data_IF_321748015964
#
_entry.id   IF_321748015964
#
_cell.length_a   1.000
_cell.length_b   1.000
_cell.length_c   1.000
_cell.angle_alpha   90.00
_cell.angle_beta   90.00
_cell.angle_gamma   90.00
#
_symmetry.space_group_name_H-M   'P 1'
#
loop_
_entity.id
_entity.type
_entity.pdbx_description
1 polymer ?
#
# COMPACT_ATOMS: atom_id res chain seq x y z
N UNK A 1 -22.00 -9.41 -1.41
CA UNK A 1 -21.03 -9.65 -2.30
C UNK A 1 -19.91 -9.81 -1.87
N UNK A 2 -18.88 -10.53 -2.17
CA UNK A 2 -17.85 -11.22 -1.46
C UNK A 2 -16.63 -10.45 -1.54
N UNK A 3 -15.32 -10.32 -0.94
CA UNK A 3 -14.42 -9.58 -0.96
C UNK A 3 -13.88 -9.88 -2.74
N UNK A 4 -13.40 -9.23 -3.40
CA UNK A 4 -12.84 -9.00 -4.62
C UNK A 4 -11.36 -8.53 -4.67
N UNK A 5 -10.84 -8.73 -5.69
CA UNK A 5 -9.55 -9.14 -6.32
C UNK A 5 -8.91 -7.17 -5.51
N UNK A 6 -9.77 -6.35 -5.62
CA UNK A 6 -9.03 -4.65 -5.46
C UNK A 6 -9.33 -4.58 -3.81
N UNK A 7 -9.65 -5.53 -3.03
CA UNK A 7 -9.95 -5.20 -2.07
C UNK A 7 -8.81 -4.68 -1.08
N UNK A 8 -7.39 -5.47 -1.42
CA UNK A 8 -6.00 -5.24 -0.83
C UNK A 8 -5.45 -4.58 -2.49
N UNK A 9 -4.92 -3.35 -2.38
CA UNK A 9 -3.84 -2.71 -2.69
C UNK A 9 -2.56 -2.53 -2.25
N UNK A 10 -1.62 -2.58 -3.12
CA UNK A 10 -0.26 -2.59 -2.71
C UNK A 10 0.39 -1.83 -3.63
N UNK A 11 1.41 -0.57 -2.53
CA UNK A 11 2.01 0.39 -3.49
C UNK A 11 3.21 0.37 -3.32
N UNK A 12 4.00 0.05 -4.11
CA UNK A 12 5.40 -0.39 -4.27
C UNK A 12 6.10 0.57 -4.97
N UNK A 13 7.51 1.24 -4.35
CA UNK A 13 8.28 2.21 -4.43
C UNK A 13 9.35 2.33 -3.73
N UNK A 14 9.99 2.33 -5.35
CA UNK A 14 11.72 2.25 -5.47
C UNK A 14 12.26 3.41 -4.39
N UNK A 15 13.04 3.07 -3.66
CA UNK A 15 13.65 4.30 -2.83
C UNK A 15 15.08 4.32 -2.84
N UNK A 16 15.35 3.72 -4.18
CA UNK A 16 17.12 3.51 -4.53
C UNK A 16 17.28 4.80 -5.10
N UNK A 17 18.96 5.20 -4.96
CA UNK A 17 19.67 6.51 -5.54
C UNK A 17 19.14 7.04 -6.90
N UNK A 18 18.66 6.11 -7.97
CA UNK A 18 18.16 6.83 -9.25
C UNK A 18 16.89 7.40 -8.87
N UNK A 19 16.37 7.37 -8.12
CA UNK A 19 14.84 8.02 -8.06
C UNK A 19 15.65 9.42 -6.95
N UNK A 20 16.36 9.44 -6.72
CA UNK A 20 17.02 10.65 -5.91
C UNK A 20 16.96 11.85 -7.54
N UNK A 21 17.26 11.48 -8.69
CA UNK A 21 17.67 12.12 -9.97
C UNK A 21 16.29 12.95 -10.22
N UNK A 22 16.75 14.66 -10.51
CA UNK A 22 15.78 15.08 -11.43
C UNK A 22 15.06 14.57 -12.14
N UNK A 23 13.75 14.67 -12.13
CA UNK A 23 12.76 13.54 -13.49
C UNK A 23 13.09 14.27 -14.74
N UNK A 24 13.83 15.26 -15.11
CA UNK A 24 13.83 16.24 -16.04
C UNK A 24 12.69 16.19 -17.26
N UNK A 25 11.54 16.43 -16.38
CA UNK A 25 10.07 16.68 -17.27
C UNK A 25 10.04 18.13 -16.47
N UNK A 26 9.06 18.49 -17.87
CA UNK A 26 9.10 19.79 -18.30
C UNK A 26 8.16 21.11 -17.28
N UNK A 27 8.87 21.66 -16.35
CA UNK A 27 8.01 22.45 -15.30
C UNK A 27 9.00 23.32 -14.44
N UNK A 28 8.46 24.40 -14.31
CA UNK A 28 9.44 25.11 -13.22
C UNK A 28 9.80 24.53 -11.92
N UNK A 29 9.64 23.38 -11.81
CA UNK A 29 10.17 22.55 -10.47
C UNK A 29 10.65 22.09 -10.56
N UNK A 30 11.73 21.67 -10.37
CA UNK A 30 13.05 20.34 -10.24
C UNK A 30 12.60 19.68 -9.26
N UNK A 31 12.07 18.95 -9.30
CA UNK A 31 11.43 17.67 -8.70
C UNK A 31 12.17 16.06 -8.77
N UNK A 32 12.74 15.55 -7.74
CA UNK A 32 13.55 14.30 -8.20
C UNK A 32 12.14 13.41 -8.50
N UNK A 33 12.43 12.18 -9.21
CA UNK A 33 11.28 11.31 -9.55
C UNK A 33 10.86 10.67 -8.32
N UNK A 34 11.77 10.31 -7.45
CA UNK A 34 10.51 9.64 -5.43
C UNK A 34 9.74 10.64 -5.75
N UNK A 35 10.00 12.39 -5.27
CA UNK A 35 8.67 13.38 -4.85
C UNK A 35 7.43 13.09 -6.01
N UNK A 36 8.08 12.56 -7.24
CA UNK A 36 6.70 12.24 -7.99
C UNK A 36 5.76 11.14 -8.10
N UNK A 37 6.46 10.05 -7.43
CA UNK A 37 6.12 9.04 -7.11
C UNK A 37 5.25 9.04 -6.13
N UNK A 38 5.66 9.81 -5.03
CA UNK A 38 5.07 10.30 -3.83
C UNK A 38 3.72 11.05 -3.60
N UNK A 39 3.78 12.14 -4.89
CA UNK A 39 2.93 12.74 -5.19
C UNK A 39 1.63 11.51 -5.94
N UNK A 40 2.04 10.79 -6.65
CA UNK A 40 1.28 10.01 -7.17
C UNK A 40 0.41 9.57 -6.09
N UNK A 41 1.37 8.49 -5.56
CA UNK A 41 0.79 7.77 -4.30
C UNK A 41 -0.27 8.69 -3.59
N UNK A 42 -0.14 9.93 -3.06
CA UNK A 42 -1.08 10.40 -2.09
C UNK A 42 -2.35 10.92 -3.01
N UNK A 43 -1.73 10.59 -4.64
CA UNK A 43 -2.96 11.21 -5.57
C UNK A 43 -4.48 10.19 -5.57
N UNK A 44 -3.39 8.95 -5.45
CA UNK A 44 -4.15 7.34 -5.65
C UNK A 44 -4.76 7.01 -4.48
N UNK A 45 -4.08 7.78 -3.49
CA UNK A 45 -4.65 7.72 -1.97
C UNK A 45 -6.27 8.26 -1.86
N UNK A 46 -5.90 9.98 -2.21
CA UNK A 46 -6.91 10.66 -2.25
C UNK A 46 -8.29 10.00 -2.88
N UNK A 47 -8.12 9.78 -3.98
CA UNK A 47 -8.74 9.02 -5.06
C UNK A 47 -9.66 7.87 -4.90
N UNK A 48 -9.23 7.00 -3.86
CA UNK A 48 -9.83 5.63 -3.06
C UNK A 48 -10.47 6.12 -2.22
N UNK A 49 -10.42 7.11 -1.34
CA UNK A 49 -10.65 7.39 0.04
C UNK A 49 -12.38 8.17 -0.35
N UNK A 50 -11.77 9.09 -1.72
CA UNK A 50 -12.94 9.97 -2.06
C UNK A 50 -13.67 9.07 -2.70
N UNK A 51 -13.80 7.47 -3.42
CA UNK A 51 -14.72 7.03 -4.69
C UNK A 51 -15.38 5.94 -3.54
N UNK A 52 -14.13 5.24 -2.40
CA UNK A 52 -15.04 4.50 -1.86
C UNK A 52 -14.49 4.80 -0.41
N UNK A 53 -15.65 5.84 -0.07
CA UNK A 53 -15.80 5.98 1.65
C UNK A 53 -15.92 4.86 2.00
N UNK A 54 -15.45 4.60 3.12
CA UNK A 54 -16.01 3.86 4.26
C UNK A 54 -17.60 3.31 4.38
N UNK A 55 -17.79 2.37 3.30
CA UNK A 55 -19.08 2.28 3.49
C UNK A 55 -19.87 1.33 4.99
N UNK A 56 -20.93 1.98 5.32
CA UNK A 56 -21.30 1.52 6.93
C UNK A 56 -21.37 -0.04 7.30
N UNK A 57 -21.38 -1.01 6.44
CA UNK A 57 -20.53 -2.72 6.30
C UNK A 57 -19.38 -3.04 6.06
N UNK A 58 -19.26 -3.54 7.20
CA UNK A 58 -17.35 -4.21 7.62
C UNK A 58 -17.47 -5.25 6.74
N UNK A 59 -17.93 -5.02 5.29
CA UNK A 59 -17.40 -6.70 4.08
C UNK A 59 -16.40 -6.18 3.20
N UNK A 60 -16.42 -4.48 2.74
CA UNK A 60 -16.18 -4.22 1.37
C UNK A 60 -14.86 -3.04 1.53
N UNK A 61 -14.40 -2.94 3.07
CA UNK A 61 -13.23 -1.51 3.13
C UNK A 61 -11.85 -1.70 1.85
N UNK A 62 -11.54 -0.74 1.35
CA UNK A 62 -10.26 -1.08 0.32
C UNK A 62 -9.25 -0.51 1.28
N UNK A 63 -8.40 -1.42 1.50
CA UNK A 63 -7.10 -1.58 1.85
C UNK A 63 -6.13 -1.04 1.08
N UNK A 64 -5.16 -0.11 1.42
CA UNK A 64 -4.01 0.24 0.64
C UNK A 64 -2.49 0.40 1.98
N UNK A 65 -1.90 -0.74 1.78
CA UNK A 65 -0.08 -0.66 1.95
C UNK A 65 0.87 -0.16 0.99
N UNK A 66 1.65 0.45 2.05
CA UNK A 66 3.05 0.65 0.94
C UNK A 66 4.21 0.33 1.40
N UNK A 67 4.32 -0.39 0.29
CA UNK A 67 6.48 -0.97 0.71
C UNK A 67 7.22 -0.21 -0.48
N UNK A 68 8.26 -0.16 0.92
CA UNK A 68 8.86 0.51 -0.03
C UNK A 68 10.40 -0.44 -0.38
N UNK A 69 10.95 -0.14 -1.49
CA UNK A 69 12.15 -0.96 -1.91
C UNK A 69 13.59 -0.29 -1.62
N UNK A 70 14.34 -0.19 -0.90
CA UNK A 70 14.96 -0.17 -0.18
C UNK A 70 16.36 -1.61 0.31
N UNK A 71 16.83 -1.04 0.42
CA UNK A 71 18.34 -2.49 0.80
C UNK A 71 17.77 -3.53 1.39
N UNK A 72 16.79 -3.18 2.46
CA UNK A 72 16.22 -4.04 3.54
C UNK A 72 14.56 -4.34 2.91
N UNK A 73 14.03 -3.42 2.42
CA UNK A 73 12.28 -3.55 1.58
C UNK A 73 11.59 -3.40 3.32
N UNK A 74 10.89 -2.59 3.12
CA UNK A 74 10.02 -2.04 4.06
C UNK A 74 8.39 -2.24 4.08
N UNK A 75 7.67 -3.11 4.53
CA UNK A 75 6.04 -2.85 4.56
C UNK A 75 5.82 -1.57 5.71
N UNK A 76 5.46 -0.20 5.03
CA UNK A 76 5.50 0.49 6.36
C UNK A 76 3.81 0.71 7.43
N UNK A 77 3.30 -0.39 7.21
CA UNK A 77 1.88 -1.12 7.88
C UNK A 77 2.50 -2.88 7.97
N UNK A 78 2.27 -2.72 9.01
CA UNK A 78 2.67 -4.33 9.38
C UNK A 78 1.89 -5.35 9.30
N UNK A 79 0.12 -4.88 9.51
CA UNK A 79 -0.89 -5.65 9.33
C UNK A 79 -1.85 -5.26 8.55
N UNK A 80 -2.52 -6.25 7.49
CA UNK A 80 -3.95 -5.20 7.14
C UNK A 80 -5.03 -4.85 8.27
N UNK A 81 -5.19 -3.46 8.03
CA UNK A 81 -6.10 -2.94 8.66
C UNK A 81 -7.42 -3.24 8.51
N UNK A 82 -8.29 -2.98 9.19
CA UNK A 82 -9.89 -2.96 8.96
C UNK A 82 -10.43 -2.03 8.07
N UNK A 83 -9.62 -1.17 7.71
CA UNK A 83 -9.55 0.44 7.26
C UNK A 83 -9.06 1.11 6.48
N UNK A 84 -9.23 1.39 5.08
CA UNK A 84 -8.19 2.46 4.77
C UNK A 84 -7.07 3.46 5.99
N UNK A 85 -5.98 3.10 5.27
CA UNK A 85 -4.49 4.14 6.12
C UNK A 85 -5.23 5.33 5.83
N UNK A 86 -5.37 6.80 6.50
CA UNK A 86 -5.14 7.61 6.91
C UNK A 86 -4.29 8.13 5.66
N UNK A 87 -4.71 9.19 5.24
CA UNK A 87 -3.89 10.07 4.25
C UNK A 87 -2.67 10.85 5.47
N UNK A 88 -2.66 10.74 6.30
CA UNK A 88 -2.00 11.53 7.57
C UNK A 88 -0.98 10.17 7.57
N UNK A 89 -1.09 8.77 8.25
CA UNK A 89 -0.69 7.91 8.29
C UNK A 89 0.58 7.66 7.19
N UNK A 90 0.03 7.75 6.02
CA UNK A 90 0.79 7.56 4.58
C UNK A 90 1.55 8.69 4.83
N UNK A 91 1.59 10.13 5.07
CA UNK A 91 2.26 10.67 4.96
C UNK A 91 3.77 10.73 6.04
N UNK A 92 2.86 10.43 7.09
CA UNK A 92 3.79 9.70 8.60
C UNK A 92 5.01 9.08 8.40
N UNK A 93 3.97 7.78 7.50
CA UNK A 93 5.32 6.86 7.09
C UNK A 93 6.34 7.20 6.26
N UNK A 94 6.00 8.00 5.21
CA UNK A 94 7.13 8.52 4.11
C UNK A 94 7.91 9.67 4.69
N UNK A 95 7.51 10.54 5.41
CA UNK A 95 8.20 11.39 6.24
C UNK A 95 9.80 10.53 7.16
N UNK A 96 9.19 8.99 7.57
CA UNK A 96 9.72 8.40 8.74
C UNK A 96 11.35 7.76 7.47
N UNK A 97 10.79 7.69 6.08
CA UNK A 97 11.81 7.00 5.22
C UNK A 97 13.63 8.54 5.05
N UNK A 98 14.58 8.37 6.47
CA UNK A 98 15.24 9.39 5.96
C UNK A 98 16.62 8.60 5.25
N UNK A 99 17.48 9.20 4.42
CA UNK A 99 17.95 9.14 3.45
C UNK A 99 17.89 7.78 2.38
N UNK A 100 18.17 7.84 1.11
CA UNK A 100 18.42 6.64 0.21
C UNK A 100 19.74 6.02 0.23
N UNK A 101 19.52 4.58 0.39
CA UNK A 101 20.37 3.47 0.46
C UNK A 101 20.42 2.73 -0.76
N UNK A 102 21.53 2.78 -0.89
CA UNK A 102 22.21 1.75 -2.84
C UNK A 102 21.83 0.32 -2.09
N UNK A 103 21.02 -0.27 -3.14
CA UNK A 103 20.25 -1.44 -2.87
C UNK A 103 19.49 -1.96 -4.10
N UNK A 104 19.41 -3.82 -4.61
CA UNK A 104 18.78 -3.96 -5.61
C UNK A 104 17.52 -3.87 -5.42
N UNK A 105 16.42 -3.39 -6.43
CA UNK A 105 14.91 -3.46 -5.93
C UNK A 105 13.96 -5.21 -5.88
N UNK A 106 14.86 -6.24 -6.21
CA UNK A 106 14.82 -7.77 -6.55
C UNK A 106 14.18 -7.84 -4.94
N UNK A 107 14.57 -7.53 -3.45
CA UNK A 107 14.27 -7.39 -2.00
C UNK A 107 12.43 -7.27 -1.94
N UNK A 108 11.87 -5.87 -2.14
CA UNK A 108 10.62 -5.20 -2.17
C UNK A 108 9.52 -5.93 -2.82
N UNK A 109 10.06 -6.42 -4.34
CA UNK A 109 8.35 -7.19 -4.65
C UNK A 109 8.59 -8.51 -4.14
N UNK A 110 9.44 -8.70 -3.49
CA UNK A 110 9.09 -10.74 -2.57
C UNK A 110 8.91 -9.98 -1.42
N UNK A 111 9.10 -8.92 -0.92
CA UNK A 111 7.84 -8.63 0.42
C UNK A 111 7.04 -7.83 0.14
N UNK A 112 6.72 -7.34 -0.98
CA UNK A 112 5.14 -7.06 -1.28
C UNK A 112 4.40 -8.22 -1.62
N UNK A 113 4.75 -9.33 -1.89
CA UNK A 113 4.18 -10.33 -2.43
C UNK A 113 3.62 -11.41 -1.39
N UNK A 114 4.70 -11.15 -0.66
CA UNK A 114 4.33 -11.80 0.92
C UNK A 114 3.41 -10.94 1.80
N UNK A 115 3.54 -9.78 1.82
CA UNK A 115 2.54 -8.83 2.26
C UNK A 115 0.98 -8.80 2.05
N UNK A 116 0.96 -9.43 0.64
CA UNK A 116 -0.23 -9.66 -0.27
C UNK A 116 -0.87 -10.66 0.15
N UNK A 117 -0.32 -11.45 0.31
CA UNK A 117 -0.34 -12.89 1.10
C UNK A 117 -1.01 -13.26 2.12
N UNK A 118 -0.65 -12.42 3.08
CA UNK A 118 -1.38 -12.40 4.07
C UNK A 118 -2.73 -12.10 4.02
N UNK A 119 -3.40 -12.89 5.20
CA UNK A 119 -5.20 -12.23 5.08
C UNK A 119 -5.50 -11.15 5.65
N UNK A 120 -6.50 -10.48 5.63
CA UNK A 120 -7.02 -9.29 5.90
C UNK A 120 -8.00 -9.92 7.16
N UNK A 121 -8.60 -9.14 8.09
CA UNK A 121 -9.63 -9.36 9.07
C UNK A 121 -10.75 -10.02 8.05
N UNK A 122 -11.49 -8.97 7.33
CA UNK A 122 -12.52 -9.47 6.37
C UNK A 122 -12.41 -10.91 5.71
N UNK A 123 -11.06 -11.41 5.14
CA UNK A 123 -10.75 -11.98 4.75
C UNK A 123 -10.91 -13.13 5.48
N UNK A 124 -9.89 -13.24 6.83
CA UNK A 124 -10.86 -14.33 7.94
C UNK A 124 -11.72 -14.69 8.40
N UNK A 125 -12.53 -13.41 8.70
CA UNK A 125 -14.06 -13.37 8.78
C UNK A 125 -14.73 -14.48 7.46
N UNK A 126 -14.51 -13.96 6.85
CA UNK A 126 -15.50 -14.56 5.44
C UNK A 126 -14.83 -16.22 5.33
N UNK A 127 -13.46 -16.47 5.63
CA UNK A 127 -13.45 -18.06 5.42
C UNK A 127 -13.84 -18.73 7.01
N UNK A 128 -13.95 -18.07 7.94
CA UNK A 128 -14.92 -18.74 9.20
C UNK A 128 -15.97 -18.90 8.70
N UNK A 129 -16.59 -18.22 8.20
CA UNK A 129 -18.36 -18.45 7.81
C UNK A 129 -18.05 -19.40 7.09
N UNK A 130 -17.46 -19.82 5.98
CA UNK A 130 -17.49 -21.01 4.75
C UNK A 130 -17.32 -22.17 5.75
N UNK A 131 -15.86 -22.05 6.75
CA UNK A 131 -16.16 -23.45 7.55
C UNK A 131 -17.21 -23.94 8.36
N UNK A 132 -17.78 -22.92 9.16
CA UNK A 132 -18.79 -23.00 9.88
C UNK A 132 -20.30 -23.86 8.95
N UNK A 133 -20.33 -22.93 7.54
CA UNK A 133 -21.61 -23.38 7.15
C UNK A 133 -21.11 -24.71 6.16
N UNK A 134 -19.79 -25.37 6.37
CA UNK A 134 -19.71 -26.89 5.35
C UNK A 134 -19.46 -27.86 6.15
N UNK A 135 -20.04 -27.13 8.19
CA UNK A 135 -19.59 -28.47 8.63
C UNK A 135 -21.00 -28.40 9.42
N UNK A 136 -22.40 -28.09 9.06
CA UNK A 136 -23.68 -27.73 9.55
C UNK A 136 -24.39 -28.29 8.15
N UNK A 137 -23.60 -28.91 7.10
CA UNK A 137 -24.54 -29.27 5.76
C UNK A 137 -23.75 -30.99 5.92
#
# INVERSE_FOLDING_TARGET
>A
MGIGPDHKVLVVLDHGPRFAKSSGNVGKCDKSLWTWCIEATLELHRTVSDLFPQEQGRSCSRLIRLVLVDYVGRVLQPHWGTELVTQQEVIISLLLISRLYSGAAISGVTLAIEALSQLSDAQMEQNRRETVSKRES
#
